data_IF_432454246900
#
_entry.id   IF_432454246900
#
_cell.length_a   1.000
_cell.length_b   1.000
_cell.length_c   1.000
_cell.angle_alpha   90.00
_cell.angle_beta   90.00
_cell.angle_gamma   90.00
#
_symmetry.space_group_name_H-M   'P 1'
#
loop_
_entity.id
_entity.type
_entity.pdbx_description
1 polymer ?
#
# COMPACT_ATOMS: atom_id res chain seq x y z
N UNK A 1 1.32 -4.50 -16.05
CA UNK A 1 1.81 -3.06 -15.62
C UNK A 1 2.33 -2.98 -14.03
N UNK A 2 3.25 -2.37 -13.47
CA UNK A 2 3.11 -2.31 -12.36
C UNK A 2 2.13 -1.37 -11.55
N UNK A 3 2.03 -0.95 -10.35
CA UNK A 3 1.64 0.13 -9.46
C UNK A 3 2.48 1.39 -10.25
N UNK A 4 1.52 2.22 -9.71
CA UNK A 4 1.67 3.43 -9.45
C UNK A 4 2.06 4.10 -8.50
N UNK A 5 3.75 4.41 -8.81
CA UNK A 5 4.45 4.89 -7.25
C UNK A 5 3.97 6.06 -6.93
N UNK A 6 3.87 6.28 -5.72
CA UNK A 6 3.74 7.55 -4.94
C UNK A 6 3.94 7.54 -3.45
N UNK A 7 4.21 8.65 -3.42
CA UNK A 7 5.23 8.79 -1.96
C UNK A 7 4.05 8.76 -0.51
N UNK A 8 4.27 8.41 0.65
CA UNK A 8 3.66 8.42 1.51
C UNK A 8 2.72 9.80 2.24
N UNK A 9 3.80 10.82 1.76
CA UNK A 9 2.89 12.22 2.49
C UNK A 9 2.03 12.39 1.11
N UNK A 10 2.63 12.11 -0.08
CA UNK A 10 1.67 12.83 -1.21
C UNK A 10 -0.03 11.88 -1.39
N UNK A 11 0.23 10.40 -0.76
CA UNK A 11 -0.87 9.67 -0.67
C UNK A 11 -1.73 9.82 -0.03
N UNK A 12 -1.22 10.53 1.92
CA UNK A 12 -2.21 10.89 2.60
C UNK A 12 -2.56 11.93 2.07
N UNK A 13 -2.20 13.51 1.83
CA UNK A 13 -2.56 14.16 0.87
C UNK A 13 -4.03 14.22 0.59
N UNK A 14 -3.54 13.16 -0.89
CA UNK A 14 -4.67 12.88 -1.63
C UNK A 14 -6.11 11.98 -1.25
N UNK A 15 -5.67 11.14 -0.19
CA UNK A 15 -6.54 10.55 0.61
C UNK A 15 -7.46 11.33 1.54
N UNK A 16 -6.56 12.33 1.84
CA UNK A 16 -7.42 12.78 3.27
C UNK A 16 -8.52 14.27 2.68
N UNK A 17 -8.21 14.46 1.04
CA UNK A 17 -9.49 15.90 0.13
C UNK A 17 -10.60 14.77 -0.12
N UNK A 18 -10.39 13.27 -0.17
CA UNK A 18 -11.78 12.48 -0.64
C UNK A 18 -12.52 11.75 0.55
N UNK A 19 -11.61 11.73 1.75
CA UNK A 19 -12.14 11.25 2.55
C UNK A 19 -11.75 11.84 4.29
N UNK A 20 -12.59 13.51 4.12
CA UNK A 20 -12.02 14.00 5.54
C UNK A 20 -12.26 13.38 6.88
N UNK A 21 -12.82 12.29 7.22
CA UNK A 21 -13.14 12.05 7.80
C UNK A 21 -11.98 11.07 8.45
N UNK A 22 -10.91 10.91 7.81
CA UNK A 22 -9.75 9.82 8.25
C UNK A 22 -9.05 11.08 8.53
N UNK A 23 -8.02 10.58 9.54
CA UNK A 23 -7.37 11.42 10.43
C UNK A 23 -5.98 10.88 9.23
N UNK A 24 -5.16 11.99 9.24
CA UNK A 24 -3.90 11.78 8.04
C UNK A 24 -3.10 11.89 9.27
N UNK A 25 -2.55 11.64 10.26
CA UNK A 25 -1.66 11.82 11.46
C UNK A 25 -1.65 10.24 11.81
N UNK A 26 -3.04 9.37 11.52
CA UNK A 26 -3.34 7.58 11.55
C UNK A 26 -2.99 7.02 10.47
N UNK A 27 -3.59 7.79 9.22
CA UNK A 27 -3.22 7.17 8.04
C UNK A 27 -1.81 7.20 7.71
N UNK A 28 -1.48 8.39 8.01
CA UNK A 28 0.39 7.98 7.76
C UNK A 28 1.14 6.80 8.59
N UNK A 29 0.91 6.76 10.04
CA UNK A 29 1.24 5.93 10.85
C UNK A 29 1.33 4.57 10.32
N UNK A 30 -0.20 3.98 10.06
CA UNK A 30 -0.47 3.11 9.66
C UNK A 30 0.07 2.11 8.13
N UNK A 31 0.39 3.58 7.16
CA UNK A 31 1.12 3.11 5.61
C UNK A 31 2.34 3.09 5.99
N UNK A 32 3.17 3.56 7.21
CA UNK A 32 4.91 3.32 7.61
C UNK A 32 4.61 1.90 8.40
N UNK A 33 3.56 1.38 9.06
CA UNK A 33 3.68 0.10 9.59
C UNK A 33 3.70 -0.57 8.61
N UNK A 34 2.50 -0.71 7.70
CA UNK A 34 2.49 -1.85 6.27
C UNK A 34 3.77 -1.48 5.47
N UNK A 35 4.53 -0.45 5.27
CA UNK A 35 5.56 -0.42 4.90
C UNK A 35 7.17 -1.02 5.41
N UNK A 36 7.38 -1.11 6.59
CA UNK A 36 8.50 -1.78 7.21
C UNK A 36 7.91 -3.29 7.75
N UNK A 37 6.92 -3.93 7.80
CA UNK A 37 6.36 -5.22 7.17
C UNK A 37 6.29 -5.20 5.91
N UNK A 38 6.32 -4.69 5.16
CA UNK A 38 6.70 -5.08 3.59
C UNK A 38 7.82 -5.21 3.75
N UNK A 39 9.14 -4.32 3.80
CA UNK A 39 10.62 -4.45 3.79
C UNK A 39 11.48 -5.34 4.84
N UNK A 40 10.22 -6.00 6.02
CA UNK A 40 11.08 -6.98 6.99
C UNK A 40 10.59 -8.48 6.32
N UNK A 41 10.02 -7.97 5.01
CA UNK A 41 9.92 -9.88 3.74
C UNK A 41 8.69 -10.12 4.51
N UNK A 42 7.47 -9.43 5.04
CA UNK A 42 6.01 -10.37 5.46
C UNK A 42 5.51 -9.84 4.59
N UNK A 43 4.49 -11.21 4.33
CA UNK A 43 3.74 -11.81 2.69
C UNK A 43 2.41 -12.05 3.30
N UNK A 44 1.66 -12.28 2.69
CA UNK A 44 -0.05 -12.30 2.16
C UNK A 44 0.34 -13.73 2.54
N UNK A 45 -0.46 -14.44 2.98
CA UNK A 45 -0.92 -15.65 3.38
C UNK A 45 -1.01 -16.81 1.92
N UNK A 46 -1.44 -16.02 0.38
CA UNK A 46 -1.16 -16.18 -1.12
C UNK A 46 0.29 -16.53 -1.00
N UNK A 47 1.44 -15.80 -0.40
CA UNK A 47 3.10 -15.32 -0.86
C UNK A 47 3.18 -15.03 -1.28
N UNK A 48 2.36 -13.99 -1.90
CA UNK A 48 2.69 -12.55 -2.71
C UNK A 48 2.92 -11.68 -1.49
N UNK A 49 3.68 -10.69 -2.41
CA UNK A 49 4.27 -9.55 -0.93
C UNK A 49 2.93 -8.60 -0.76
N UNK A 50 3.24 -8.05 0.36
CA UNK A 50 1.77 -7.54 0.91
C UNK A 50 1.59 -5.98 -0.20
N UNK A 51 0.34 -5.14 -0.03
CA UNK A 51 0.32 -4.63 -0.74
C UNK A 51 0.30 -3.17 0.20
N UNK A 52 1.27 -2.05 0.32
CA UNK A 52 1.04 -1.55 1.45
C UNK A 52 -0.19 -0.47 1.85
N UNK A 53 -0.67 0.32 1.00
CA UNK A 53 -1.56 0.97 0.58
C UNK A 53 -2.56 -0.01 1.29
N UNK A 54 -3.28 -0.74 0.33
CA UNK A 54 -4.61 -1.72 1.03
C UNK A 54 -4.26 -2.16 2.61
N UNK A 55 -3.22 -2.49 2.60
CA UNK A 55 -2.68 -3.22 3.97
C UNK A 55 -2.61 -2.18 5.35
N UNK A 56 -2.49 -0.58 4.90
CA UNK A 56 -2.90 -0.20 5.55
C UNK A 56 -4.38 0.45 5.78
N UNK A 57 -5.36 0.27 5.32
CA UNK A 57 -6.45 0.50 4.89
C UNK A 57 -7.60 -0.03 5.61
N UNK A 58 -7.38 -1.50 4.39
CA UNK A 58 -8.15 -3.11 4.49
C UNK A 58 -7.83 -3.90 5.63
N UNK A 59 -6.64 -5.03 5.03
CA UNK A 59 -6.13 -5.74 6.07
C UNK A 59 -4.52 -6.00 5.79
N UNK A 60 -3.97 -6.29 6.16
CA UNK A 60 -2.70 -6.85 6.08
C UNK A 60 -2.25 -7.89 4.83
N UNK A 61 -2.24 -8.06 3.64
CA UNK A 61 -2.33 -8.54 2.39
C UNK A 61 -1.99 -8.26 0.87
N UNK A 62 -2.02 -8.85 0.00
CA UNK A 62 -1.76 -8.07 -1.15
C UNK A 62 -2.94 -7.83 -2.23
N UNK A 63 -2.76 -7.53 -3.44
CA UNK A 63 -3.35 -6.18 -3.73
C UNK A 63 -4.60 -7.82 -4.21
N UNK A 64 -4.52 -8.51 -5.09
CA UNK A 64 -5.53 -9.80 -5.60
C UNK A 64 -6.06 -10.12 -4.32
N UNK A 65 -5.15 -10.24 -3.06
CA UNK A 65 -6.16 -10.94 -1.96
C UNK A 65 -7.09 -9.95 -1.29
N UNK A 66 -6.53 -8.73 -1.54
CA UNK A 66 -7.87 -7.00 -0.82
C UNK A 66 -8.81 -7.01 -2.19
N UNK A 67 -8.20 -6.99 -3.36
CA UNK A 67 -9.44 -6.58 -4.21
C UNK A 67 -10.01 -7.75 -5.35
N UNK A 68 -9.40 -8.51 -5.15
CA UNK A 68 -9.97 -10.10 -6.32
C UNK A 68 -9.12 -9.80 -7.54
N UNK A 69 -8.45 -8.77 -7.56
CA UNK A 69 -8.67 -8.78 -9.09
C UNK A 69 -6.83 -9.13 -9.26
N UNK A 70 -6.84 -9.17 -10.66
CA UNK A 70 -5.49 -9.99 -10.86
C UNK A 70 -3.96 -9.71 -11.22
N UNK A 71 -4.61 -7.59 -11.69
CA UNK A 71 -3.42 -6.91 -11.67
C UNK A 71 -3.76 -5.21 -11.30
N UNK A 72 -2.76 -5.11 -10.47
CA UNK A 72 -2.93 -3.93 -9.58
C UNK A 72 -3.26 -1.96 -10.93
N UNK A 73 -3.39 -2.29 -12.00
CA UNK A 73 -3.50 -1.25 -13.38
C UNK A 73 -3.72 -0.26 -13.06
N UNK A 74 -3.15 0.38 -12.71
CA UNK A 74 -3.80 2.72 -12.38
C UNK A 74 -3.34 2.61 -10.71
N UNK A 75 -3.73 1.14 -10.07
CA UNK A 75 -3.55 1.62 -8.86
C UNK A 75 -2.57 1.94 -7.70
N UNK A 76 -2.31 2.95 -6.60
CA UNK A 76 -1.39 3.68 -6.27
C UNK A 76 -0.49 2.52 -5.33
N UNK A 77 0.93 2.36 -5.22
CA UNK A 77 1.29 1.61 -3.92
C UNK A 77 2.91 3.04 -3.42
N UNK A 78 3.01 2.95 -2.39
CA UNK A 78 4.00 3.39 -1.96
C UNK A 78 5.45 3.14 -2.84
N UNK A 79 6.30 4.54 -3.04
CA UNK A 79 7.46 4.12 -4.18
C UNK A 79 8.12 3.15 -3.42
N UNK A 80 8.68 3.06 -1.88
CA UNK A 80 9.69 2.57 -1.50
C UNK A 80 9.04 0.87 -1.67
N UNK A 81 7.96 0.77 -1.91
CA UNK A 81 7.52 -0.74 -2.01
C UNK A 81 7.68 -1.24 -3.03
N UNK A 82 7.39 -0.08 -4.28
CA UNK A 82 7.90 -0.59 -5.71
C UNK A 82 9.22 -1.19 -5.74
N UNK A 83 10.30 -0.35 -5.23
CA UNK A 83 11.76 -0.42 -5.58
C UNK A 83 12.30 -1.71 -5.42
N UNK A 84 11.84 -2.63 -4.65
CA UNK A 84 12.09 -4.22 -4.27
C UNK A 84 12.12 -5.09 -5.37
N UNK A 85 10.91 -4.83 -6.55
CA UNK A 85 10.67 -5.77 -7.39
C UNK A 85 11.78 -5.88 -8.48
N UNK A 86 12.63 -5.03 -8.88
CA UNK A 86 13.74 -4.97 -9.76
C UNK A 86 14.78 -4.97 -9.60
N UNK A 87 15.56 -6.17 -8.61
CA UNK A 87 16.43 -6.68 -8.90
C UNK A 87 16.77 -7.59 -7.70
#
# INVERSE_FOLDING_TARGET
MPFVPIAVDAFVDLHSKSNPEVDPLDLRFLLNEALEARRNGETCDCGEPIWVIGSAIARHACFTCITGEAVPDGDYEIVDACRGADV
#
